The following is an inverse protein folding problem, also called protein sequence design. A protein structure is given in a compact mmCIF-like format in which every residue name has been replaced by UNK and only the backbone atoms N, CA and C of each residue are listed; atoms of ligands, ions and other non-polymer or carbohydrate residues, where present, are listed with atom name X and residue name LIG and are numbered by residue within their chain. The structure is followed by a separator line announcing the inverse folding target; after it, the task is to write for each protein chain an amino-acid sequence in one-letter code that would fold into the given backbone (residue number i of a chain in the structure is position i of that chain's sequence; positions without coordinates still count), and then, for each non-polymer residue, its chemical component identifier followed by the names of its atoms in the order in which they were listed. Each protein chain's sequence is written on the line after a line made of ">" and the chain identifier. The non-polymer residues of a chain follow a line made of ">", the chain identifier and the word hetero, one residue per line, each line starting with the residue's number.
data_IF_278452394620
#
_entry.id   IF_278452394620
#
_cell.length_a   1.000
_cell.length_b   1.000
_cell.length_c   1.000
_cell.angle_alpha   90.00
_cell.angle_beta   90.00
_cell.angle_gamma   90.00
#
_symmetry.space_group_name_H-M   'P 1'
#
loop_
_entity.id
_entity.type
_entity.pdbx_description
1 polymer ?
#
# COMPACT_ATOMS: atom_id res chain seq x y z
N UNK A 1 -34.78 -4.61 10.94
CA UNK A 1 -34.26 -4.12 12.30
C UNK A 1 -32.90 -3.90 11.50
N UNK A 2 -32.05 -3.00 11.62
CA UNK A 2 -30.47 -2.51 11.12
C UNK A 2 -29.67 -3.51 11.89
N UNK A 3 -28.73 -4.49 11.44
CA UNK A 3 -27.98 -5.05 12.34
C UNK A 3 -26.93 -4.46 12.21
N UNK A 4 -26.23 -3.57 13.20
CA UNK A 4 -25.07 -2.83 13.96
C UNK A 4 -24.20 -3.78 14.04
N UNK A 5 -22.96 -3.81 13.58
CA UNK A 5 -21.66 -4.49 14.63
C UNK A 5 -21.35 -4.30 15.54
N UNK A 6 -21.29 -4.96 16.31
CA UNK A 6 -20.96 -4.74 17.77
C UNK A 6 -19.76 -4.46 17.57
N UNK A 7 -18.99 -3.53 18.20
CA UNK A 7 -17.72 -3.06 18.75
C UNK A 7 -17.32 -3.41 19.97
N UNK A 8 -16.42 -4.34 19.82
CA UNK A 8 -15.89 -5.02 21.49
C UNK A 8 -14.02 -4.97 21.23
N UNK A 9 -13.37 -4.18 22.66
CA UNK A 9 -11.94 -3.78 22.80
C UNK A 9 -12.06 -4.38 24.57
N UNK A 10 -10.66 -5.02 24.53
CA UNK A 10 -10.19 -5.03 26.14
C UNK A 10 -10.03 -3.69 27.22
N UNK A 11 -10.36 -4.21 28.05
CA UNK A 11 -10.17 -2.72 29.20
C UNK A 11 -9.38 -3.52 30.16
N UNK A 12 -7.86 -3.50 30.22
CA UNK A 12 -6.80 -3.49 31.52
C UNK A 12 -7.16 -2.03 32.42
N UNK A 13 -7.15 -2.68 33.86
CA UNK A 13 -7.35 -2.22 34.62
C UNK A 13 -5.58 -2.87 35.73
N UNK A 14 -5.69 -1.41 36.72
CA UNK A 14 -4.61 -2.04 37.76
C UNK A 14 -5.46 -3.18 38.22
N UNK A 15 -4.08 -3.80 39.22
CA UNK A 15 -5.26 -4.97 39.76
C UNK A 15 -6.02 -4.76 40.78
N UNK A 16 -5.29 -3.57 41.88
CA UNK A 16 -6.57 -3.71 42.47
C UNK A 16 -7.59 -3.42 42.25
N UNK A 17 -7.56 -2.57 41.22
CA UNK A 17 -9.08 -1.83 40.62
C UNK A 17 -10.15 -3.27 39.95
N UNK A 18 -9.35 -3.90 38.99
CA UNK A 18 -9.87 -5.23 38.23
C UNK A 18 -10.23 -5.91 39.39
N UNK A 19 -9.71 -6.15 40.38
CA UNK A 19 -10.45 -7.00 41.68
C UNK A 19 -11.63 -6.37 42.04
N UNK A 20 -11.79 -5.31 42.18
CA UNK A 20 -12.81 -4.63 42.83
C UNK A 20 -13.94 -4.86 41.65
N UNK A 21 -13.94 -4.53 40.77
CA UNK A 21 -14.93 -4.28 39.56
C UNK A 21 -15.07 -5.78 39.08
N UNK A 22 -13.84 -6.82 39.20
CA UNK A 22 -14.19 -8.13 39.10
C UNK A 22 -15.77 -8.28 40.23
N UNK A 23 -15.62 -8.11 41.37
CA UNK A 23 -16.54 -8.28 42.59
C UNK A 23 -17.73 -7.60 42.15
N UNK A 24 -17.72 -6.22 41.14
CA UNK A 24 -19.06 -5.36 41.21
C UNK A 24 -20.18 -6.03 40.01
N UNK A 25 -18.99 -6.65 39.21
CA UNK A 25 -19.26 -7.76 38.39
C UNK A 25 -20.19 -9.14 38.53
N UNK A 26 -19.54 -9.26 39.56
CA UNK A 26 -20.29 -10.59 40.11
C UNK A 26 -21.87 -10.43 41.28
N UNK A 27 -21.86 -9.34 41.28
CA UNK A 27 -22.94 -8.99 42.28
C UNK A 27 -23.62 -8.02 41.46
N UNK A 28 -23.74 -7.62 40.44
CA UNK A 28 -24.42 -6.90 39.56
C UNK A 28 -24.05 -5.38 39.76
N UNK A 29 -23.57 -4.91 40.59
CA UNK A 29 -23.19 -3.51 41.13
C UNK A 29 -22.90 -2.64 39.66
N UNK A 30 -22.15 -3.07 38.92
CA UNK A 30 -21.37 -2.28 37.79
C UNK A 30 -21.63 -0.90 37.23
N UNK A 31 -23.46 -1.17 37.20
CA UNK A 31 -23.82 -0.14 36.20
C UNK A 31 -23.30 1.56 36.19
N UNK A 32 -23.56 1.67 37.34
CA UNK A 32 -23.30 2.94 38.17
C UNK A 32 -21.77 3.39 38.62
N UNK A 33 -21.64 2.53 38.86
CA UNK A 33 -19.67 2.48 39.24
C UNK A 33 -18.83 2.53 37.76
N UNK A 34 -18.82 2.22 37.26
CA UNK A 34 -17.90 2.14 36.37
C UNK A 34 -18.30 3.39 34.75
N UNK A 35 -17.30 4.20 34.56
CA UNK A 35 -18.12 5.23 33.53
C UNK A 35 -16.37 4.79 32.73
N UNK A 36 -16.95 5.08 31.71
CA UNK A 36 -15.71 5.07 30.56
C UNK A 36 -15.89 6.20 29.77
N UNK A 37 -15.03 6.95 29.25
CA UNK A 37 -15.09 7.80 28.56
C UNK A 37 -13.83 8.18 27.86
N UNK A 38 -14.26 8.45 26.00
CA UNK A 38 -13.32 9.07 25.11
C UNK A 38 -12.84 10.26 24.87
N UNK A 39 -11.56 10.23 24.99
CA UNK A 39 -11.27 11.98 24.74
C UNK A 39 -11.47 11.80 22.97
N UNK A 40 -11.31 13.87 22.58
CA UNK A 40 -11.14 13.89 20.80
C UNK A 40 -9.69 12.88 20.02
N UNK A 41 -9.89 12.70 19.45
CA UNK A 41 -8.68 11.69 19.06
C UNK A 41 -8.70 10.38 19.35
N UNK A 42 -9.42 9.81 20.17
CA UNK A 42 -10.08 8.22 20.72
C UNK A 42 -8.68 7.51 20.79
N UNK A 43 -7.44 7.54 21.30
CA UNK A 43 -6.47 7.40 22.08
C UNK A 43 -6.25 7.16 23.21
N UNK A 44 -6.85 8.58 23.74
CA UNK A 44 -6.77 8.91 25.20
C UNK A 44 -8.41 8.30 25.52
N UNK A 45 -8.12 8.13 27.15
CA UNK A 45 -9.14 7.34 27.32
C UNK A 45 -9.42 7.89 29.39
N UNK A 46 -10.50 8.03 29.76
CA UNK A 46 -10.83 8.43 31.42
C UNK A 46 -11.68 7.34 31.81
N UNK A 47 -10.98 6.11 32.94
CA UNK A 47 -11.54 5.71 33.54
C UNK A 47 -12.08 6.16 34.81
N UNK A 48 -13.23 6.27 34.94
CA UNK A 48 -13.57 6.46 36.40
C UNK A 48 -14.34 4.82 37.38
N UNK A 49 -13.85 4.61 38.17
CA UNK A 49 -14.86 3.07 38.57
C UNK A 49 -14.51 3.68 40.61
N UNK A 50 -16.06 4.18 40.89
CA UNK A 50 -16.50 4.22 42.21
C UNK A 50 -15.70 6.03 41.97
N UNK A 51 -15.17 6.27 43.01
CA UNK A 51 -14.05 7.54 43.47
C UNK A 51 -13.07 7.81 42.77
N UNK A 52 -12.53 6.78 41.96
CA UNK A 52 -11.20 6.83 42.06
C UNK A 52 -11.53 6.37 40.20
N UNK A 53 -10.20 7.91 39.65
CA UNK A 53 -10.06 8.32 38.47
C UNK A 53 -8.95 7.43 37.64
N UNK A 54 -9.01 7.24 36.71
CA UNK A 54 -7.77 6.95 35.98
C UNK A 54 -7.37 6.80 34.64
N UNK A 55 -6.56 7.30 33.97
CA UNK A 55 -6.36 7.68 32.86
C UNK A 55 -5.91 6.35 32.03
N UNK A 56 -6.37 6.36 30.54
CA UNK A 56 -5.93 5.14 30.12
C UNK A 56 -5.35 5.34 28.66
N UNK A 57 -5.17 4.35 28.11
CA UNK A 57 -4.51 4.58 26.37
C UNK A 57 -5.43 3.27 25.53
N UNK A 58 -5.39 4.11 24.58
CA UNK A 58 -6.19 2.45 23.53
C UNK A 58 -4.92 2.17 22.52
N UNK A 59 -4.70 1.13 22.76
CA UNK A 59 -3.43 0.29 22.14
C UNK A 59 -4.06 -0.78 20.92
N UNK A 60 -3.17 -0.37 19.90
CA UNK A 60 -3.62 -1.32 18.94
C UNK A 60 -2.90 -2.68 19.52
N UNK A 61 -3.11 -3.72 19.69
CA UNK A 61 -2.88 -5.52 19.92
C UNK A 61 -2.21 -5.73 18.20
N UNK A 62 -1.27 -6.52 18.77
CA UNK A 62 -0.63 -7.05 17.26
C UNK A 62 -0.96 -8.29 17.05
N UNK A 63 -2.09 -8.80 17.84
CA UNK A 63 -3.15 -10.34 17.49
C UNK A 63 -4.20 -10.23 17.16
N UNK A 64 -5.39 -10.28 16.17
CA UNK A 64 -6.69 -10.45 15.97
C UNK A 64 -7.15 -11.43 17.35
N UNK A 65 -7.98 -11.27 17.86
CA UNK A 65 -8.50 -11.74 18.95
C UNK A 65 -10.04 -12.14 18.60
N UNK A 66 -10.60 -13.32 18.37
CA UNK A 66 -12.03 -13.65 18.26
C UNK A 66 -12.84 -13.92 19.31
N UNK A 67 -13.73 -13.33 19.32
CA UNK A 67 -15.31 -13.52 20.74
C UNK A 67 -15.91 -14.45 20.03
N UNK A 68 -16.46 -15.66 20.87
CA UNK A 68 -17.21 -16.50 20.96
C UNK A 68 -17.84 -16.81 21.90
N UNK A 69 -19.45 -16.94 21.42
CA UNK A 69 -20.33 -17.72 22.32
C UNK A 69 -20.38 -19.28 22.36
N UNK A 70 -21.13 -19.75 23.15
CA UNK A 70 -21.45 -21.12 22.88
C UNK A 70 -22.22 -21.37 23.74
N UNK A 71 -23.32 -22.40 23.77
CA UNK A 71 -24.41 -22.95 24.49
C UNK A 71 -24.24 -24.40 25.68
N UNK A 72 -23.44 -25.49 24.62
CA UNK A 72 -22.90 -26.53 24.46
C UNK A 72 -21.70 -26.96 25.33
N UNK A 73 -20.64 -25.79 25.04
CA UNK A 73 -19.45 -25.91 24.84
C UNK A 73 -18.99 -27.01 24.03
N UNK A 74 -19.73 -27.48 23.16
CA UNK A 74 -18.95 -27.63 21.73
C UNK A 74 -19.25 -26.90 20.23
N UNK A 75 -20.37 -26.39 20.14
CA UNK A 75 -20.65 -25.42 18.88
C UNK A 75 -20.12 -24.55 19.08
N UNK A 76 -19.04 -23.65 18.63
CA UNK A 76 -19.00 -21.99 18.70
C UNK A 76 -19.29 -21.43 18.10
N UNK A 77 -19.97 -20.28 18.43
CA UNK A 77 -20.40 -18.57 17.14
C UNK A 77 -19.76 -17.98 17.32
N UNK A 78 -19.14 -17.35 16.46
CA UNK A 78 -18.19 -15.71 16.67
C UNK A 78 -18.83 -14.79 16.59
N UNK A 79 -18.94 -13.87 17.60
CA UNK A 79 -19.56 -12.52 17.94
C UNK A 79 -19.19 -11.06 17.60
N UNK A 80 -17.83 -11.38 17.35
CA UNK A 80 -16.88 -10.27 16.92
C UNK A 80 -15.38 -10.20 17.10
N UNK A 81 -14.39 -9.49 16.51
CA UNK A 81 -13.17 -9.06 16.35
C UNK A 81 -12.78 -8.14 17.41
N UNK A 82 -11.83 -8.33 18.51
CA UNK A 82 -11.08 -7.24 19.43
C UNK A 82 -9.60 -7.12 18.62
N UNK A 83 -9.30 -5.97 18.24
CA UNK A 83 -7.86 -5.55 17.70
C UNK A 83 -7.27 -4.58 18.77
N UNK A 84 -8.07 -3.77 19.90
CA UNK A 84 -7.33 -2.53 20.64
C UNK A 84 -7.98 -3.31 22.13
N UNK A 85 -7.34 -2.42 23.10
CA UNK A 85 -7.25 -2.55 24.28
C UNK A 85 -6.96 -1.18 25.07
N UNK A 86 -7.81 -1.02 25.66
CA UNK A 86 -7.79 0.70 26.40
C UNK A 86 -6.72 0.07 27.89
N UNK A 87 -5.57 0.54 27.93
CA UNK A 87 -4.75 0.16 29.45
C UNK A 87 -4.99 1.32 30.19
N UNK A 88 -5.27 1.14 31.57
CA UNK A 88 -5.45 2.23 32.30
C UNK A 88 -4.17 2.14 33.55
N UNK A 89 -3.93 3.42 34.00
CA UNK A 89 -2.92 3.54 34.84
C UNK A 89 -3.57 4.57 35.82
N UNK A 90 -2.92 4.40 37.46
CA UNK A 90 -3.57 5.51 38.12
C UNK A 90 -2.70 6.64 37.90
N UNK A 91 -1.36 6.57 37.70
CA UNK A 91 -0.63 8.05 36.85
C UNK A 91 -1.60 9.04 35.76
N UNK A 92 -1.78 10.31 36.27
CA UNK A 92 -1.96 10.98 35.42
C UNK A 92 -1.58 11.01 34.03
N UNK A 93 -2.10 11.03 33.06
CA UNK A 93 -1.80 10.71 31.51
C UNK A 93 -1.62 11.84 30.92
N UNK A 94 -0.85 13.04 31.07
CA UNK A 94 -0.70 14.23 30.31
C UNK A 94 -1.31 14.32 28.60
N UNK A 95 -2.66 14.93 28.45
CA UNK A 95 -3.06 14.55 27.04
C UNK A 95 -2.30 15.76 25.89
N UNK A 96 -1.66 15.57 24.88
CA UNK A 96 -1.57 16.39 23.57
C UNK A 96 -2.76 17.30 23.52
N UNK A 97 -2.62 18.51 23.27
CA UNK A 97 -4.02 19.46 23.27
C UNK A 97 -4.28 19.50 21.83
N UNK A 98 -3.21 18.99 20.82
CA UNK A 98 -3.13 18.97 19.24
C UNK A 98 -3.63 17.53 19.09
N UNK A 99 -4.99 17.59 18.25
CA UNK A 99 -5.12 16.86 17.29
C UNK A 99 -4.41 15.53 16.76
N UNK A 100 -4.15 14.68 16.66
CA UNK A 100 -3.48 13.43 15.89
C UNK A 100 -3.44 13.90 14.33
N UNK A 101 -4.60 14.02 13.77
CA UNK A 101 -4.97 14.50 12.65
C UNK A 101 -3.81 15.59 11.70
N UNK A 102 -3.99 16.53 12.53
CA UNK A 102 -3.44 17.70 12.51
C UNK A 102 -1.84 17.83 12.25
N UNK A 103 -1.57 16.84 13.04
CA UNK A 103 -0.02 16.51 12.88
C UNK A 103 0.89 16.50 11.82
N UNK A 104 2.26 16.96 11.45
CA UNK A 104 2.90 16.36 10.55
C UNK A 104 2.92 14.75 9.98
N UNK A 105 3.15 14.57 9.18
CA UNK A 105 3.03 12.66 9.21
C UNK A 105 4.71 11.87 9.90
N UNK A 106 5.46 12.62 10.03
CA UNK A 106 6.52 12.03 10.71
C UNK A 106 6.29 11.65 12.09
N UNK A 107 5.76 13.20 12.86
CA UNK A 107 4.99 12.93 14.00
C UNK A 107 3.90 11.89 14.42
N UNK A 108 3.03 11.83 13.72
CA UNK A 108 1.80 10.50 13.04
C UNK A 108 2.46 9.27 13.61
N UNK A 109 3.63 8.69 13.19
CA UNK A 109 4.13 8.01 12.52
C UNK A 109 5.24 7.66 14.22
N UNK A 110 5.93 8.69 14.29
CA UNK A 110 6.57 8.48 16.18
C UNK A 110 5.38 8.19 17.32
N UNK A 111 3.84 9.19 16.88
CA UNK A 111 2.98 8.83 17.97
C UNK A 111 1.97 7.39 17.86
N UNK A 112 2.38 7.18 16.76
CA UNK A 112 1.19 5.97 16.71
C UNK A 112 2.18 4.51 17.66
N UNK A 113 3.54 4.60 16.70
CA UNK A 113 4.25 3.33 18.06
C UNK A 113 4.34 3.88 19.43
N UNK A 114 3.92 4.72 20.14
CA UNK A 114 3.04 4.87 21.67
C UNK A 114 1.82 4.13 21.60
N UNK A 115 1.03 3.93 20.99
CA UNK A 115 -0.22 3.59 20.91
C UNK A 115 -0.42 1.73 20.24
N UNK A 116 1.20 1.73 19.75
CA UNK A 116 0.97 0.35 19.15
C UNK A 116 1.79 -1.01 20.45
N UNK A 117 1.01 -1.61 20.34
CA UNK A 117 1.18 -2.77 21.77
C UNK A 117 2.13 -3.76 21.30
N UNK A 118 3.03 -3.87 21.69
CA UNK A 118 4.38 -5.02 21.37
C UNK A 118 3.41 -6.38 21.87
N UNK A 119 2.79 -6.87 22.71
CA UNK A 119 2.40 -8.03 23.29
C UNK A 119 1.17 -8.49 23.08
N UNK A 120 0.95 -9.87 23.13
CA UNK A 120 -0.35 -10.12 22.77
C UNK A 120 -0.64 -10.72 24.21
N UNK A 121 -1.75 -10.66 24.17
CA UNK A 121 -2.23 -11.01 25.55
C UNK A 121 -2.35 -12.30 25.95
N UNK A 122 -2.29 -13.71 25.29
CA UNK A 122 -1.46 -14.53 26.20
C UNK A 122 -0.20 -14.70 26.32
N UNK A 123 0.24 -15.54 27.61
CA UNK A 123 1.69 -15.56 27.77
C UNK A 123 2.54 -15.32 27.20
N UNK A 124 2.16 -16.59 25.84
CA UNK A 124 3.37 -17.38 25.15
C UNK A 124 3.30 -16.33 23.88
N UNK A 125 2.88 -15.16 24.08
CA UNK A 125 2.67 -14.07 22.95
C UNK A 125 3.32 -13.29 23.31
N UNK A 126 3.96 -12.68 24.58
CA UNK A 126 4.94 -12.04 24.80
C UNK A 126 5.84 -11.57 23.63
N UNK A 127 5.86 -10.45 23.48
CA UNK A 127 7.19 -9.75 22.43
C UNK A 127 6.72 -10.23 21.08
N UNK A 128 5.56 -10.58 20.39
CA UNK A 128 5.51 -11.53 19.43
C UNK A 128 5.22 -10.49 18.02
N UNK A 129 5.24 -9.45 18.12
CA UNK A 129 6.30 -8.32 17.00
C UNK A 129 7.71 -8.98 16.48
N UNK A 130 8.34 -8.87 17.83
CA UNK A 130 9.50 -8.97 17.53
C UNK A 130 10.36 -10.86 17.57
N UNK A 131 9.25 -11.37 18.04
CA UNK A 131 10.01 -12.78 18.40
C UNK A 131 9.09 -13.89 17.22
N UNK A 132 8.00 -13.47 17.09
CA UNK A 132 6.89 -14.78 16.35
C UNK A 132 6.47 -13.86 15.19
N UNK A 133 6.68 -12.99 14.65
CA UNK A 133 5.81 -12.31 13.82
C UNK A 133 7.01 -12.58 12.55
N UNK A 134 7.24 -13.15 11.12
CA UNK A 134 7.77 -12.94 10.34
C UNK A 134 7.42 -11.61 9.70
N UNK A 135 8.59 -11.12 9.86
CA UNK A 135 8.63 -9.67 9.17
C UNK A 135 8.21 -9.73 7.69
N UNK A 136 7.67 -8.83 7.16
CA UNK A 136 7.66 -8.68 6.03
C UNK A 136 8.41 -7.55 5.04
N UNK A 137 9.22 -8.31 4.23
CA UNK A 137 10.49 -8.11 3.26
C UNK A 137 9.88 -6.47 2.51
N UNK A 138 10.67 -5.11 3.28
CA UNK A 138 10.17 -4.06 2.90
C UNK A 138 10.24 -4.18 1.18
N UNK A 139 9.36 -3.82 0.81
CA UNK A 139 8.83 -3.88 -0.77
C UNK A 139 9.61 -2.18 -1.37
N UNK A 140 11.10 -2.72 -1.34
CA UNK A 140 12.31 -1.99 -1.51
C UNK A 140 11.95 -0.63 -2.27
N UNK A 141 11.15 -1.23 -3.55
CA UNK A 141 10.97 -0.05 -4.78
C UNK A 141 9.76 0.24 -4.89
N UNK A 142 8.59 0.57 -4.08
CA UNK A 142 6.92 1.01 -4.55
C UNK A 142 7.36 2.32 -3.76
N UNK A 143 7.48 2.20 -2.60
CA UNK A 143 7.34 3.76 -1.83
C UNK A 143 8.25 5.12 -1.55
N UNK A 144 9.18 4.58 -2.69
CA UNK A 144 10.14 5.73 -2.51
C UNK A 144 9.49 7.00 -3.92
N UNK A 145 9.13 8.30 -3.02
CA UNK A 145 8.64 9.20 -3.88
C UNK A 145 9.72 9.82 -5.12
N UNK A 146 10.84 9.69 -4.45
CA UNK A 146 12.14 9.86 -5.66
C UNK A 146 12.29 8.80 -6.42
N UNK A 147 11.63 7.75 -6.22
CA UNK A 147 11.77 6.85 -7.22
C UNK A 147 10.42 6.89 -8.46
N UNK A 148 9.74 7.33 -7.52
CA UNK A 148 8.15 7.55 -9.15
C UNK A 148 8.50 8.91 -9.72
N UNK A 149 9.17 10.06 -9.05
CA UNK A 149 9.38 10.76 -9.71
C UNK A 149 10.60 10.92 -10.68
N UNK A 150 11.92 9.89 -11.02
CA UNK A 150 12.93 10.13 -11.44
C UNK A 150 11.83 8.74 -12.71
N UNK A 151 11.07 7.76 -12.36
CA UNK A 151 10.82 7.19 -13.36
C UNK A 151 9.43 7.73 -14.28
N UNK A 152 8.84 8.92 -13.55
CA UNK A 152 7.70 9.55 -14.04
C UNK A 152 8.75 10.55 -15.31
N UNK A 153 9.87 11.10 -14.88
CA UNK A 153 10.88 11.66 -15.89
C UNK A 153 11.05 10.73 -16.65
N UNK A 154 11.79 9.74 -16.79
CA UNK A 154 12.37 8.94 -18.11
C UNK A 154 10.88 9.09 -19.28
N UNK A 155 9.96 8.18 -18.32
CA UNK A 155 8.61 7.82 -19.06
C UNK A 155 8.25 9.08 -20.22
N UNK A 156 8.14 10.36 -19.49
CA UNK A 156 8.37 11.82 -20.04
C UNK A 156 8.91 11.81 -21.40
N UNK A 157 10.21 11.24 -20.84
CA UNK A 157 11.12 11.58 -22.30
C UNK A 157 11.36 10.71 -23.35
N UNK A 158 10.96 9.27 -22.63
CA UNK A 158 10.82 8.65 -23.79
C UNK A 158 9.35 8.85 -24.53
N UNK A 159 8.14 9.27 -24.33
CA UNK A 159 6.89 9.99 -24.65
C UNK A 159 7.52 10.98 -25.41
N UNK A 160 8.72 11.56 -25.56
CA UNK A 160 8.96 12.96 -26.62
C UNK A 160 9.94 12.23 -27.46
N UNK A 161 10.19 11.37 -27.63
CA UNK A 161 11.66 10.32 -28.25
C UNK A 161 10.40 9.78 -29.64
N UNK A 162 11.80 9.71 -30.51
CA UNK A 162 11.19 9.21 -32.13
C UNK A 162 11.40 7.59 -31.77
N UNK A 163 12.34 7.08 -31.45
CA UNK A 163 12.55 6.14 -30.65
C UNK A 163 13.17 5.61 -29.38
N UNK A 164 12.68 4.66 -28.62
CA UNK A 164 13.35 4.28 -27.33
C UNK A 164 13.77 2.58 -27.61
N UNK A 165 14.91 2.71 -26.70
CA UNK A 165 15.62 1.35 -26.41
C UNK A 165 16.28 0.97 -25.38
N UNK A 166 15.73 -0.02 -24.20
CA UNK A 166 16.61 -0.29 -23.34
C UNK A 166 17.27 -1.63 -23.45
N UNK A 167 18.62 -1.73 -22.42
CA UNK A 167 19.23 -2.79 -21.88
C UNK A 167 19.69 -2.79 -20.81
N UNK A 168 19.13 -4.16 -20.16
CA UNK A 168 19.86 -4.63 -19.28
C UNK A 168 21.31 -4.82 -19.11
N UNK A 169 22.41 -4.22 -18.56
CA UNK A 169 23.88 -4.27 -18.62
C UNK A 169 23.90 -5.02 -16.85
N UNK A 170 24.24 -6.11 -17.03
CA UNK A 170 25.01 -6.66 -15.65
C UNK A 170 26.06 -5.94 -15.26
N UNK A 171 26.85 -5.42 -14.14
CA UNK A 171 27.91 -4.75 -13.97
C UNK A 171 29.01 -5.30 -14.35
N UNK A 172 28.82 -6.56 -14.16
CA UNK A 172 30.15 -7.71 -14.52
C UNK A 172 30.09 -7.78 -15.92
N UNK A 173 29.81 -7.17 -16.92
CA UNK A 173 30.60 -7.43 -18.05
C UNK A 173 30.34 -6.35 -18.95
N UNK A 174 30.56 -5.06 -18.02
CA UNK A 174 31.42 -3.94 -18.27
C UNK A 174 32.75 -4.41 -18.89
N UNK A 175 33.01 -5.15 -19.73
CA UNK A 175 34.50 -5.50 -20.62
C UNK A 175 34.61 -3.71 -21.23
N UNK A 176 35.69 -3.47 -21.25
CA UNK A 176 36.25 -2.01 -21.72
C UNK A 176 36.45 -2.49 -23.00
N UNK A 177 35.38 -0.93 -23.40
CA UNK A 177 35.71 -1.21 -25.00
C UNK A 177 36.30 0.61 -25.26
N UNK A 178 37.87 0.55 -24.71
CA UNK A 178 38.68 1.25 -24.52
C UNK A 178 40.43 0.66 -25.34
N UNK A 179 40.08 -0.15 -25.98
CA UNK A 179 41.98 -0.48 -26.34
C UNK A 179 42.06 0.61 -27.35
N UNK A 180 42.97 1.30 -26.70
CA UNK A 180 44.40 2.34 -27.08
C UNK A 180 45.71 1.81 -26.29
N UNK A 181 46.35 1.14 -26.85
CA UNK A 181 47.85 0.45 -26.68
C UNK A 181 48.58 1.79 -26.24
N UNK A 182 49.58 1.39 -25.43
CA UNK A 182 50.53 1.30 -25.03
C UNK A 182 51.69 0.28 -23.81
N UNK A 183 52.14 -0.33 -24.16
CA UNK A 183 52.87 -1.23 -23.00
C UNK A 183 53.72 0.15 -22.31
N UNK A 184 53.90 -0.85 -20.91
CA UNK A 184 55.15 -0.13 -20.26
C UNK A 184 54.46 -1.00 -18.21
N UNK A 185 55.14 -1.99 -17.97
CA UNK A 185 55.53 -1.90 -16.72
C UNK A 185 55.82 -1.22 -15.69
N UNK A 186 55.02 -1.75 -13.90
CA UNK A 186 55.49 -2.42 -12.99
C UNK A 186 54.89 -2.45 -11.60
N UNK A 187 54.90 -3.24 -10.99
CA UNK A 187 54.99 -3.45 -9.59
C UNK A 187 53.84 -3.09 -8.92
N UNK A 188 53.14 -3.32 -8.09
CA UNK A 188 52.70 -3.19 -6.42
C UNK A 188 51.84 -3.83 -6.01
N UNK A 189 51.88 -3.98 -4.85
CA UNK A 189 51.10 -5.03 -3.78
C UNK A 189 50.48 -4.40 -3.28
N UNK A 190 48.88 -4.75 -2.46
CA UNK A 190 48.22 -5.28 -1.72
C UNK A 190 46.85 -5.65 -1.72
N UNK A 191 46.69 -6.47 -1.27
CA UNK A 191 45.81 -7.11 0.11
C UNK A 191 44.27 -6.83 0.18
N UNK A 192 43.43 -7.24 -0.23
CA UNK A 192 42.22 -7.63 0.56
C UNK A 192 41.69 -8.70 1.19
N UNK A 193 41.30 -9.10 2.48
CA UNK A 193 41.32 -10.01 2.98
C UNK A 193 39.70 -11.19 2.74
N UNK A 194 39.75 -12.14 2.67
CA UNK A 194 38.75 -13.00 2.34
C UNK A 194 37.79 -13.79 3.36
N UNK A 195 36.89 -13.78 2.87
CA UNK A 195 35.32 -14.25 3.79
C UNK A 195 34.55 -15.38 2.66
N UNK A 196 34.42 -16.62 3.12
CA UNK A 196 34.21 -17.59 2.09
C UNK A 196 32.65 -17.34 1.46
N UNK A 197 32.30 -18.65 0.93
CA UNK A 197 31.25 -18.74 -0.13
C UNK A 197 29.69 -19.13 0.66
N UNK A 198 28.66 -18.76 1.07
CA UNK A 198 27.68 -19.64 1.23
C UNK A 198 27.16 -19.42 0.28
N UNK A 199 26.62 -20.67 -0.89
CA UNK A 199 25.73 -21.28 -1.49
C UNK A 199 24.62 -21.32 -1.12
N UNK A 200 23.29 -20.76 -1.18
CA UNK A 200 21.72 -21.83 -1.56
C UNK A 200 21.31 -20.87 -2.38
N UNK A 201 20.98 -21.13 -3.64
CA UNK A 201 20.06 -20.30 -4.55
C UNK A 201 18.92 -21.30 -4.62
N UNK A 202 17.94 -21.17 -4.42
CA UNK A 202 16.50 -21.18 -5.17
C UNK A 202 15.20 -21.16 -4.80
N UNK A 203 14.16 -21.01 -5.56
CA UNK A 203 13.13 -20.60 -5.84
C UNK A 203 12.22 -19.65 -5.02
N UNK A 204 11.89 -18.59 -5.45
CA UNK A 204 10.63 -17.58 -5.16
C UNK A 204 10.25 -16.92 -6.33
N UNK A 205 11.18 -17.17 -7.40
CA UNK A 205 10.69 -15.61 -9.18
C UNK A 205 9.63 -15.44 -9.54
N UNK A 206 8.74 -16.44 -9.42
CA UNK A 206 7.57 -16.54 -10.26
C UNK A 206 6.26 -15.63 -9.67
N UNK A 207 6.28 -14.99 -8.90
CA UNK A 207 4.76 -14.37 -8.25
C UNK A 207 4.92 -12.85 -8.19
N UNK A 208 6.15 -12.00 -8.42
CA UNK A 208 6.54 -10.97 -8.41
C UNK A 208 5.98 -10.07 -9.60
N UNK A 209 5.92 -10.52 -10.84
CA UNK A 209 6.40 -9.70 -11.89
C UNK A 209 4.73 -9.23 -12.36
N UNK A 210 3.90 -10.45 -12.37
CA UNK A 210 2.23 -9.74 -12.56
C UNK A 210 2.35 -8.09 -11.61
N UNK A 211 2.43 -8.68 -10.58
CA UNK A 211 2.20 -7.45 -9.66
C UNK A 211 2.53 -5.99 -10.22
N UNK A 212 3.96 -5.88 -10.48
CA UNK A 212 4.86 -4.96 -11.19
C UNK A 212 4.20 -4.20 -12.79
N UNK A 213 4.22 -5.19 -13.26
CA UNK A 213 3.69 -4.71 -14.93
C UNK A 213 2.20 -4.19 -14.27
N UNK A 214 1.22 -4.46 -13.30
CA UNK A 214 -0.47 -4.02 -13.38
C UNK A 214 -0.04 -2.33 -12.71
N UNK A 215 1.80 -2.65 -11.90
CA UNK A 215 1.61 -0.94 -11.45
C UNK A 215 2.16 -0.39 -11.95
N UNK A 216 2.81 -0.67 -13.24
CA UNK A 216 3.77 0.00 -14.28
C UNK A 216 2.59 1.02 -15.35
N UNK A 217 1.39 -0.08 -15.81
CA UNK A 217 0.45 0.30 -16.27
C UNK A 217 -0.91 1.46 -15.85
N UNK A 218 -0.44 1.38 -14.70
CA UNK A 218 -1.53 2.64 -13.60
C UNK A 218 -0.72 4.22 -13.58
N UNK A 219 0.88 4.05 -13.33
CA UNK A 219 1.64 5.22 -13.63
C UNK A 219 1.16 5.52 -15.44
N UNK A 220 1.62 4.76 -16.11
CA UNK A 220 1.60 4.97 -17.79
C UNK A 220 0.10 6.11 -17.89
N UNK A 221 -0.85 5.30 -17.25
CA UNK A 221 -2.16 5.91 -17.07
C UNK A 221 -2.54 7.36 -16.75
N UNK A 222 -1.74 7.41 -15.57
CA UNK A 222 -1.41 9.24 -14.99
C UNK A 222 -0.94 9.75 -16.15
N UNK A 223 0.23 9.73 -16.48
CA UNK A 223 1.27 10.14 -17.27
C UNK A 223 0.70 10.93 -18.77
N UNK A 224 -0.21 9.67 -19.00
CA UNK A 224 -1.33 10.20 -20.48
C UNK A 224 -2.41 10.88 -20.14
N UNK A 225 -3.43 11.20 -18.98
CA UNK A 225 -3.75 11.64 -18.29
C UNK A 225 -3.77 13.36 -17.94
N UNK A 226 -2.57 13.47 -17.57
CA UNK A 226 -2.28 14.96 -16.82
C UNK A 226 -1.87 16.39 -18.30
N UNK A 227 -2.58 16.27 -19.18
CA UNK A 227 -3.25 16.94 -19.56
C UNK A 227 -4.21 18.33 -19.70
N UNK A 228 -4.71 18.31 -18.50
CA UNK A 228 -5.69 18.98 -17.40
C UNK A 228 -5.08 19.20 -16.57
N UNK A 229 -5.06 21.06 -16.22
CA UNK A 229 -4.27 21.65 -15.30
C UNK A 229 -3.29 21.34 -14.45
N UNK A 230 -1.80 22.48 -15.08
CA UNK A 230 -1.04 23.48 -14.54
C UNK A 230 -0.81 24.62 -15.70
N UNK A 231 -0.94 25.97 -15.41
CA UNK A 231 -0.63 26.85 -15.56
C UNK A 231 0.38 27.63 -16.86
N UNK A 232 -0.04 28.46 -17.00
CA UNK A 232 0.54 28.74 -18.76
C UNK A 232 2.26 29.53 -18.44
N UNK A 233 3.15 29.24 -18.82
CA UNK A 233 4.13 29.74 -19.25
C UNK A 233 4.41 30.14 -20.80
N UNK A 234 4.28 31.23 -21.38
CA UNK A 234 4.59 31.46 -22.76
C UNK A 234 6.16 30.90 -23.02
N UNK A 235 6.51 29.98 -24.07
CA UNK A 235 7.59 30.06 -24.88
C UNK A 235 7.12 30.22 -26.31
N UNK A 236 7.38 31.58 -26.50
CA UNK A 236 7.40 31.58 -28.27
C UNK A 236 8.16 31.30 -28.83
N UNK A 237 7.89 30.04 -29.53
CA UNK A 237 8.93 29.42 -30.76
C UNK A 237 7.97 29.58 -31.36
N UNK A 238 9.02 30.57 -32.87
CA UNK A 238 8.62 31.28 -34.00
C UNK A 238 8.68 29.85 -34.52
N UNK A 239 7.32 29.73 -35.37
CA UNK A 239 6.84 28.52 -36.16
C UNK A 239 7.71 29.07 -38.09
N UNK A 240 8.90 28.07 -38.22
CA UNK A 240 8.67 28.07 -39.49
C UNK A 240 8.48 27.18 -40.01
N UNK A 241 6.84 27.87 -41.66
CA UNK A 241 6.29 27.40 -42.33
C UNK A 241 6.69 25.96 -42.99
N UNK A 242 6.49 24.88 -42.53
CA UNK A 242 6.04 23.84 -43.17
C UNK A 242 4.88 23.17 -43.39
N UNK A 243 4.70 22.80 -45.00
CA UNK A 243 2.73 23.00 -45.32
C UNK A 243 2.59 21.37 -45.25
N UNK A 244 1.69 20.82 -44.47
CA UNK A 244 1.16 19.38 -44.35
C UNK A 244 0.09 19.42 -43.47
N UNK A 245 -1.12 20.01 -44.28
CA UNK A 245 -2.25 19.79 -43.83
C UNK A 245 -3.01 20.06 -42.47
N UNK A 246 -4.31 20.39 -42.36
CA UNK A 246 -5.10 20.79 -41.13
C UNK A 246 -5.51 19.32 -40.66
N UNK A 247 -4.55 18.89 -39.23
CA UNK A 247 -5.42 17.34 -38.74
C UNK A 247 -7.05 18.06 -38.48
N UNK A 248 -7.88 16.99 -38.54
CA UNK A 248 -9.50 17.24 -38.60
C UNK A 248 -8.99 16.70 -37.02
N UNK A 249 -9.89 17.52 -36.13
CA UNK A 249 -9.67 17.23 -34.78
C UNK A 249 -10.61 16.06 -34.12
N UNK A 250 -11.15 15.82 -35.29
CA UNK A 250 -12.58 14.23 -34.74
C UNK A 250 -11.70 13.23 -35.35
N UNK A 251 -10.52 13.16 -36.13
CA UNK A 251 -9.41 12.55 -36.41
C UNK A 251 -8.51 12.02 -35.27
N UNK A 252 -7.87 13.27 -34.98
CA UNK A 252 -7.07 12.79 -33.71
C UNK A 252 -7.94 12.46 -32.45
N UNK A 253 -9.33 12.45 -32.17
CA UNK A 253 -10.30 12.47 -31.17
C UNK A 253 -10.68 10.97 -31.68
N UNK A 254 -10.25 10.39 -32.20
CA UNK A 254 -10.71 8.55 -33.35
C UNK A 254 -9.29 8.24 -32.65
N UNK A 255 -8.41 8.39 -33.15
CA UNK A 255 -6.73 7.96 -32.99
C UNK A 255 -6.83 7.76 -31.42
N UNK A 256 -7.28 8.89 -30.30
CA UNK A 256 -7.01 8.87 -29.13
C UNK A 256 -7.88 7.65 -28.51
N UNK A 257 -9.45 7.97 -28.80
CA UNK A 257 -9.80 6.63 -28.10
C UNK A 257 -9.54 4.92 -28.62
N UNK A 258 -9.26 5.28 -30.02
CA UNK A 258 -8.50 3.79 -30.45
C UNK A 258 -7.28 3.31 -29.03
N UNK A 259 -6.29 4.11 -29.00
CA UNK A 259 -5.66 4.00 -27.95
C UNK A 259 -6.12 3.75 -26.79
N UNK A 260 -6.69 4.20 -26.30
CA UNK A 260 -7.50 3.96 -25.06
C UNK A 260 -8.38 2.58 -24.66
N UNK A 261 -8.76 2.15 -25.96
CA UNK A 261 -9.44 0.89 -26.17
C UNK A 261 -8.52 -0.35 -26.35
N UNK A 262 -7.25 -0.10 -26.68
CA UNK A 262 -6.26 -1.12 -26.87
C UNK A 262 -5.58 -1.44 -25.83
N UNK A 263 -5.31 -0.12 -25.06
CA UNK A 263 -4.95 -0.31 -23.81
C UNK A 263 -5.58 -1.22 -22.21
N UNK A 264 -7.26 -0.95 -22.86
CA UNK A 264 -8.51 -1.79 -21.97
C UNK A 264 -8.14 -2.59 -22.13
N UNK A 265 -8.38 -3.13 -23.69
CA UNK A 265 -7.98 -5.15 -24.32
C UNK A 265 -6.83 -5.23 -23.59
N UNK A 266 -6.07 -4.90 -23.61
CA UNK A 266 -4.47 -5.73 -22.88
C UNK A 266 -4.52 -5.67 -21.70
N UNK A 267 -5.16 -4.68 -20.77
CA UNK A 267 -5.88 -4.80 -19.16
C UNK A 267 -6.44 -6.42 -18.92
N UNK A 268 -7.58 -6.18 -19.80
CA UNK A 268 -8.51 -7.04 -19.58
C UNK A 268 -7.77 -8.74 -19.82
N UNK A 269 -7.59 -8.83 -21.35
CA UNK A 269 -6.56 -10.15 -21.39
C UNK A 269 -5.49 -10.44 -20.07
N UNK A 270 -4.81 -9.66 -19.46
CA UNK A 270 -3.68 -9.84 -18.25
C UNK A 270 -5.07 -10.45 -17.37
N UNK A 271 -6.20 -9.54 -16.59
CA UNK A 271 -6.77 -9.97 -16.05
C UNK A 271 -7.62 -11.69 -16.16
N UNK A 272 -7.44 -11.89 -17.69
CA UNK A 272 -7.95 -13.23 -17.74
C UNK A 272 -6.63 -14.34 -17.71
N UNK A 273 -5.49 -13.74 -17.63
CA UNK A 273 -4.58 -14.66 -17.77
C UNK A 273 -4.08 -15.04 -16.29
N UNK A 274 -4.22 -13.98 -15.30
CA UNK A 274 -3.81 -14.28 -14.20
C UNK A 274 -5.24 -14.73 -13.48
N UNK A 275 -6.20 -15.12 -13.34
CA UNK A 275 -7.42 -15.38 -13.23
C UNK A 275 -7.55 -16.45 -13.17
N UNK A 276 -7.59 -17.36 -12.21
CA UNK A 276 -7.59 -18.97 -11.91
C UNK A 276 -9.20 -19.28 -11.86
N UNK A 277 -10.00 -18.10 -11.48
CA UNK A 277 -11.67 -18.89 -11.05
C UNK A 277 -12.11 -18.99 -12.93
N UNK A 278 -12.59 -19.51 -12.99
CA UNK A 278 -13.58 -19.97 -14.11
C UNK A 278 -14.39 -18.83 -14.52
N UNK A 279 -15.44 -18.51 -13.43
CA UNK A 279 -16.50 -17.65 -13.56
C UNK A 279 -16.06 -16.19 -13.74
N UNK A 280 -15.26 -15.98 -12.81
CA UNK A 280 -14.79 -14.29 -13.65
C UNK A 280 -14.02 -14.35 -14.40
N UNK A 281 -13.52 -15.18 -14.89
CA UNK A 281 -12.60 -15.83 -16.10
C UNK A 281 -13.83 -15.18 -17.90
N UNK A 282 -14.56 -16.28 -17.72
CA UNK A 282 -15.79 -16.11 -18.29
C UNK A 282 -16.27 -14.50 -18.47
N UNK A 283 -16.45 -13.77 -17.43
CA UNK A 283 -16.99 -12.60 -17.17
C UNK A 283 -15.96 -11.64 -18.19
N UNK A 284 -14.56 -12.03 -17.67
CA UNK A 284 -13.57 -10.91 -18.22
C UNK A 284 -13.44 -11.14 -19.83
N UNK A 285 -13.49 -12.68 -20.11
CA UNK A 285 -13.70 -12.95 -21.86
C UNK A 285 -15.16 -12.20 -22.54
N UNK A 286 -16.11 -11.85 -21.88
CA UNK A 286 -17.18 -11.25 -22.49
C UNK A 286 -16.84 -10.03 -22.28
N UNK A 287 -16.12 -9.23 -21.56
CA UNK A 287 -16.17 -7.84 -20.85
C UNK A 287 -15.55 -7.73 -22.79
N UNK A 288 -13.91 -8.22 -22.66
CA UNK A 288 -12.91 -8.26 -23.38
C UNK A 288 -13.56 -8.33 -24.96
N UNK A 289 -14.44 -9.24 -25.44
CA UNK A 289 -15.15 -9.26 -26.72
C UNK A 289 -15.73 -8.08 -26.49
N UNK A 290 -16.73 -7.52 -25.81
CA UNK A 290 -16.82 -6.11 -26.25
C UNK A 290 -16.04 -5.26 -26.10
N UNK A 291 -15.13 -4.91 -25.32
CA UNK A 291 -14.18 -3.61 -26.04
C UNK A 291 -13.46 -4.26 -27.18
N UNK A 292 -13.16 -5.17 -27.34
CA UNK A 292 -12.93 -5.51 -29.01
C UNK A 292 -13.78 -5.20 -30.00
N UNK A 293 -14.94 -5.33 -30.06
CA UNK A 293 -16.08 -4.77 -31.11
C UNK A 293 -15.82 -3.03 -30.54
N UNK A 294 -16.03 -2.65 -29.49
CA UNK A 294 -15.62 -1.25 -29.46
C UNK A 294 -14.61 -0.84 -30.15
N UNK A 295 -13.30 -1.51 -30.21
CA UNK A 295 -12.25 -0.92 -30.92
C UNK A 295 -12.27 -0.86 -32.25
N UNK A 296 -12.99 -2.26 -32.75
CA UNK A 296 -13.36 -2.09 -34.11
C UNK A 296 -14.24 -1.10 -34.64
N UNK A 297 -15.53 -0.90 -34.55
CA UNK A 297 -16.08 0.36 -34.79
C UNK A 297 -15.50 1.58 -34.91
N UNK A 298 -14.51 1.37 -34.14
CA UNK A 298 -13.78 3.21 -33.71
C UNK A 298 -12.87 3.07 -35.13
N UNK A 299 -11.88 1.84 -35.57
CA UNK A 299 -11.40 2.09 -36.58
C UNK A 299 -11.91 1.86 -37.49
N UNK A 300 -13.56 1.52 -37.70
CA UNK A 300 -13.81 1.82 -39.21
C UNK A 300 -14.31 3.32 -39.42
N UNK A 301 -15.11 4.05 -38.13
CA UNK A 301 -15.20 5.24 -38.29
C UNK A 301 -14.23 6.03 -38.56
N UNK A 302 -13.01 5.49 -38.23
CA UNK A 302 -11.73 6.58 -38.66
C UNK A 302 -11.41 6.35 -39.95
N UNK A 303 -11.77 5.39 -40.59
CA UNK A 303 -11.47 4.99 -42.13
C UNK A 303 -12.51 5.01 -42.95
N UNK A 304 -13.31 5.43 -42.61
CA UNK A 304 -14.86 6.25 -43.21
C UNK A 304 -14.32 7.99 -43.41
N UNK A 305 -13.89 8.41 -42.43
CA UNK A 305 -13.34 10.00 -42.30
C UNK A 305 -12.21 10.36 -42.80
N UNK A 306 -11.42 9.08 -43.22
CA UNK A 306 -9.91 8.85 -43.94
C UNK A 306 -9.67 8.97 -45.57
N UNK A 307 -10.85 8.21 -45.63
CA UNK A 307 -11.01 8.07 -47.53
C UNK A 307 -12.00 9.17 -47.82
#
# INVERSE_FOLDING_TARGET
>A
MAYSKENLFLLRLPKDHADRVREAIRTDALRDRLQIEFFSGQRYVKVKFDEDNLSGKLLDLPSIIEVHKTLDKRTIYKTGDISQMVECTKEHIEMPEERLDELPLSRRKEMAKKFTSNHGIAPPLKNIRKRRFRKTAPKKFIDSPEIEKELKRLLREDLQAVNVSYKVINEENRQDDNQSVISGNTSSRAHTPAFPPDEESMTSSSLNEDVAKSELMKMFKEVTSSSEDEEEEEITVEVTDDEGSPSNPEIVQLHQAIVDLDLQIEEQKMKIETTANSVLRARFETFLSELERQRQEKSEELQNISS
#
